data_IF_467098066157
#
_entry.id   IF_467098066157
#
_cell.length_a   1.000
_cell.length_b   1.000
_cell.length_c   1.000
_cell.angle_alpha   90.00
_cell.angle_beta   90.00
_cell.angle_gamma   90.00
#
_symmetry.space_group_name_H-M   'P 1'
#
loop_
_entity.id
_entity.type
_entity.pdbx_description
1 polymer ?
#
# COMPACT_ATOMS: atom_id res chain seq x y z
N UNK A 1 2.39 11.98 -7.77
CA UNK A 1 1.60 11.19 -9.07
C UNK A 1 0.56 11.28 -8.52
N UNK A 2 -0.50 11.19 -9.34
CA UNK A 2 -1.96 11.01 -9.49
C UNK A 2 -2.82 10.08 -9.91
N UNK A 3 -3.48 9.76 -8.63
CA UNK A 3 -4.26 7.98 -9.24
C UNK A 3 -5.68 8.98 -8.86
N UNK A 4 -6.49 9.32 -9.67
CA UNK A 4 -7.87 9.62 -9.64
C UNK A 4 -7.88 10.89 -8.98
N UNK A 5 -8.67 11.02 -7.28
CA UNK A 5 -8.34 12.03 -6.60
C UNK A 5 -7.50 12.31 -5.37
N UNK A 6 -6.65 10.89 -5.63
CA UNK A 6 -5.37 10.88 -4.56
C UNK A 6 -4.44 11.67 -5.10
N UNK A 7 -3.85 12.75 -5.06
CA UNK A 7 -2.33 13.42 -5.00
C UNK A 7 -1.43 12.69 -4.03
N UNK A 8 -0.73 11.67 -5.10
CA UNK A 8 0.37 11.15 -3.90
C UNK A 8 1.78 12.06 -4.24
N UNK A 9 2.15 12.93 -3.14
CA UNK A 9 3.69 13.73 -3.29
C UNK A 9 4.72 12.07 -3.26
N UNK A 10 5.75 12.99 -4.25
CA UNK A 10 7.10 12.15 -3.56
C UNK A 10 6.69 10.64 -4.56
N UNK A 11 8.05 9.49 -4.51
CA UNK A 11 8.24 8.46 -5.28
C UNK A 11 7.15 7.42 -4.18
N UNK A 12 5.38 7.35 -4.34
CA UNK A 12 4.93 6.37 -3.64
C UNK A 12 5.11 5.25 -3.49
N UNK A 13 5.37 4.21 -2.55
CA UNK A 13 5.33 2.28 -2.37
C UNK A 13 4.20 2.09 -2.71
N UNK A 14 4.01 1.41 -3.48
CA UNK A 14 2.87 0.57 -3.52
C UNK A 14 2.91 -1.07 -2.85
N UNK A 15 1.86 -1.54 -1.90
CA UNK A 15 2.11 -2.89 -1.50
C UNK A 15 0.76 -3.81 -2.42
N UNK A 16 1.78 -4.26 -3.05
CA UNK A 16 0.76 -5.23 -4.44
C UNK A 16 0.25 -6.18 -3.17
N UNK A 17 -1.46 -6.37 -4.23
CA UNK A 17 -1.95 -7.91 -3.12
C UNK A 17 -1.66 -9.16 -3.91
N UNK A 18 -1.41 -10.01 -3.15
CA UNK A 18 -0.94 -11.14 -3.06
C UNK A 18 -1.51 -12.04 -2.55
N UNK A 19 -2.20 -12.91 -3.17
CA UNK A 19 -3.28 -14.14 -2.27
C UNK A 19 -2.33 -14.43 -1.20
N UNK A 20 -2.63 -14.99 -0.20
CA UNK A 20 -2.20 -15.55 1.00
C UNK A 20 -0.55 -15.30 1.58
N UNK A 21 -0.65 -14.27 1.36
CA UNK A 21 0.64 -12.77 2.00
C UNK A 21 0.06 -11.80 2.17
N UNK A 22 -0.66 -11.27 1.76
CA UNK A 22 -1.17 -9.35 1.93
C UNK A 22 -2.36 -10.08 3.22
N UNK A 23 -2.22 -10.60 3.95
CA UNK A 23 -3.38 -10.44 5.21
C UNK A 23 -3.31 -9.01 5.93
N UNK A 24 -3.98 -9.43 6.83
CA UNK A 24 -4.10 -8.13 7.66
C UNK A 24 -3.06 -7.67 8.68
N UNK A 25 -2.10 -8.58 9.22
CA UNK A 25 -0.78 -8.34 9.83
C UNK A 25 0.18 -7.72 9.20
N UNK A 26 0.47 -8.25 7.82
CA UNK A 26 1.58 -7.88 7.34
C UNK A 26 1.46 -6.32 6.16
N UNK A 27 0.07 -6.10 6.08
CA UNK A 27 -0.62 -5.09 5.81
C UNK A 27 0.04 -3.66 6.72
N UNK A 28 -0.41 -4.56 7.96
CA UNK A 28 -0.22 -3.54 9.17
C UNK A 28 1.32 -3.27 9.20
N UNK A 29 2.31 -4.13 9.15
CA UNK A 29 3.28 -4.35 9.04
C UNK A 29 4.40 -3.23 7.96
N UNK A 30 3.91 -3.63 6.43
CA UNK A 30 4.10 -3.05 5.73
C UNK A 30 3.37 -1.41 5.62
N UNK A 31 2.47 -0.48 6.35
CA UNK A 31 2.05 0.40 6.58
C UNK A 31 3.30 1.52 7.48
N UNK A 32 3.40 0.74 8.62
CA UNK A 32 4.56 0.89 9.73
C UNK A 32 6.06 1.43 8.83
N UNK A 33 6.19 0.70 7.76
CA UNK A 33 7.31 0.61 7.11
C UNK A 33 7.43 1.61 6.03
N UNK A 34 6.45 2.17 6.23
CA UNK A 34 6.06 2.98 4.73
C UNK A 34 6.09 3.02 3.61
N UNK A 35 5.13 2.22 3.51
CA UNK A 35 3.90 1.56 2.82
C UNK A 35 3.16 2.90 2.23
N UNK A 36 2.47 3.70 1.61
CA UNK A 36 1.52 5.01 1.20
C UNK A 36 0.27 4.54 0.79
N UNK A 37 0.15 3.47 -0.19
CA UNK A 37 -0.92 2.63 -0.57
C UNK A 37 -0.83 1.03 -0.61
N UNK A 38 -2.26 0.53 -0.04
CA UNK A 38 -1.84 -0.62 0.40
C UNK A 38 -3.38 -1.59 -0.20
N UNK A 39 -3.41 -2.32 -1.29
CA UNK A 39 -4.61 -2.91 -1.76
C UNK A 39 -5.35 -4.39 -0.41
N UNK A 40 -6.27 -3.89 -0.48
CA UNK A 40 -7.07 -5.44 0.02
C UNK A 40 -7.12 -6.05 -1.17
N UNK A 41 -7.93 -7.00 -1.26
CA UNK A 41 -8.44 -8.60 -1.53
C UNK A 41 -9.43 -7.86 -1.52
#
# INVERSE_FOLDING_TARGET
>A
MKIGNLNLEDTPLFLAPMEDVTYKSFRWMCKKFGADILYTE
#
